data_IF_453682912243
#
_entry.id   IF_453682912243
#
_cell.length_a   1.000
_cell.length_b   1.000
_cell.length_c   1.000
_cell.angle_alpha   90.00
_cell.angle_beta   90.00
_cell.angle_gamma   90.00
#
_symmetry.space_group_name_H-M   'P 1'
#
loop_
_entity.id
_entity.type
_entity.pdbx_description
1 polymer ?
#
# COMPACT_ATOMS: atom_id res chain seq x y z
N UNK A 1 -8.03 0.75 -4.88
CA UNK A 1 -6.84 1.91 -4.45
C UNK A 1 -6.97 3.46 -5.11
N UNK A 2 -7.66 3.14 -6.87
CA UNK A 2 -7.42 4.17 -7.45
C UNK A 2 -8.20 5.30 -6.77
N UNK A 3 -9.49 5.90 -6.56
CA UNK A 3 -10.25 6.75 -5.85
C UNK A 3 -9.67 7.52 -4.74
N UNK A 4 -9.40 6.78 -3.30
CA UNK A 4 -8.77 7.59 -2.84
C UNK A 4 -7.45 8.18 -3.15
N UNK A 5 -6.49 7.24 -3.69
CA UNK A 5 -5.20 8.18 -4.09
C UNK A 5 -5.27 9.58 -5.13
N UNK A 6 -6.46 9.35 -5.94
CA UNK A 6 -6.69 10.33 -6.79
C UNK A 6 -7.56 11.71 -6.17
N UNK A 7 -7.91 10.95 -4.81
CA UNK A 7 -9.20 12.04 -4.39
C UNK A 7 -10.13 11.89 -5.37
N UNK A 8 -10.61 11.32 -6.28
CA UNK A 8 -11.22 11.05 -7.25
C UNK A 8 -12.79 11.18 -7.07
N UNK A 9 -13.07 11.01 -5.69
CA UNK A 9 -14.50 10.91 -5.33
C UNK A 9 -15.30 12.40 -5.06
N UNK A 10 -14.44 13.27 -5.48
CA UNK A 10 -14.84 14.64 -5.64
C UNK A 10 -15.36 14.91 -7.28
N UNK A 11 -14.80 14.05 -8.19
CA UNK A 11 -14.75 14.92 -9.43
C UNK A 11 -15.90 13.19 -9.94
N UNK A 12 -15.69 12.70 -9.78
CA UNK A 12 -16.35 11.13 -11.04
C UNK A 12 -17.85 10.70 -10.50
N UNK A 13 -19.07 11.38 -10.79
CA UNK A 13 -20.26 10.84 -10.69
C UNK A 13 -20.25 9.23 -9.90
N UNK A 14 -20.83 9.16 -9.06
CA UNK A 14 -21.65 7.97 -8.19
C UNK A 14 -20.27 7.21 -7.49
N UNK A 15 -19.44 7.99 -6.97
CA UNK A 15 -17.92 7.83 -6.39
C UNK A 15 -18.29 9.17 -5.49
N UNK A 16 -19.12 9.01 -4.79
CA UNK A 16 -18.74 10.53 -3.68
C UNK A 16 -18.03 10.28 -2.43
N UNK A 17 -16.86 10.95 -1.95
CA UNK A 17 -15.80 10.69 -0.78
C UNK A 17 -16.77 11.33 0.33
N UNK A 18 -17.53 11.16 0.98
CA UNK A 18 -18.00 11.49 2.11
C UNK A 18 -17.70 11.30 3.59
N UNK A 19 -17.64 12.12 4.92
CA UNK A 19 -17.14 11.91 6.21
C UNK A 19 -15.66 11.38 6.08
N UNK A 20 -15.86 9.45 6.84
CA UNK A 20 -14.79 8.65 6.55
C UNK A 20 -13.83 8.35 4.89
N UNK A 21 -14.90 7.95 4.46
CA UNK A 21 -14.16 8.11 2.64
C UNK A 21 -13.06 9.03 2.19
N UNK A 22 -13.41 10.89 2.87
CA UNK A 22 -13.15 11.37 2.22
C UNK A 22 -11.34 11.57 3.35
N UNK A 23 -11.81 11.17 4.44
CA UNK A 23 -11.01 11.07 5.44
C UNK A 23 -9.36 10.35 5.25
N UNK A 24 -10.05 9.35 4.52
CA UNK A 24 -9.44 8.11 4.32
C UNK A 24 -8.68 8.24 2.92
N UNK A 25 -9.24 8.94 2.02
CA UNK A 25 -8.54 9.49 0.78
C UNK A 25 -7.40 10.68 1.23
N UNK A 26 -7.43 11.83 1.68
CA UNK A 26 -6.39 12.67 2.87
C UNK A 26 -5.49 12.05 3.03
N UNK A 27 -5.42 10.87 4.34
CA UNK A 27 -4.44 10.16 4.61
C UNK A 27 -3.56 9.43 3.33
N UNK A 28 -4.32 8.79 2.31
CA UNK A 28 -3.67 7.97 1.34
C UNK A 28 -2.71 9.37 0.56
N UNK A 29 -3.69 10.19 -0.12
CA UNK A 29 -2.85 11.49 -0.40
C UNK A 29 -1.47 11.84 -0.15
N UNK A 30 -1.46 12.38 1.27
CA UNK A 30 -0.59 12.95 2.07
C UNK A 30 0.70 11.88 2.13
N UNK A 31 0.06 10.21 2.41
CA UNK A 31 1.40 9.67 2.57
C UNK A 31 2.16 9.50 0.76
N UNK A 32 1.32 9.62 -0.13
CA UNK A 32 1.86 9.53 -1.36
C UNK A 32 2.99 10.75 -1.91
N UNK A 33 2.20 11.63 -1.02
CA UNK A 33 2.59 13.35 -1.43
C UNK A 33 4.21 13.21 -0.65
N UNK A 34 3.96 12.69 0.38
CA UNK A 34 5.59 12.77 1.64
C UNK A 34 6.37 11.78 0.82
N UNK A 35 6.05 11.05 0.36
CA UNK A 35 7.14 9.47 -0.39
C UNK A 35 7.81 10.52 -1.09
N UNK A 36 7.21 11.51 -2.19
CA UNK A 36 7.29 11.96 -3.42
C UNK A 36 8.15 13.29 -3.35
N UNK A 37 7.72 13.37 -2.15
CA UNK A 37 8.52 14.64 -1.55
C UNK A 37 10.12 14.37 -1.49
N UNK A 38 10.01 13.47 -0.48
CA UNK A 38 10.82 12.87 0.70
C UNK A 38 11.89 11.58 0.44
N UNK A 39 11.10 11.04 -0.27
CA UNK A 39 11.55 9.13 -0.55
C UNK A 39 11.01 8.21 0.96
N UNK A 40 10.23 9.21 2.05
CA UNK A 40 9.71 9.01 3.06
C UNK A 40 8.31 9.11 3.35
N UNK A 41 7.40 8.30 3.69
CA UNK A 41 5.81 8.46 3.59
C UNK A 41 6.06 9.05 4.87
N UNK A 42 6.70 9.17 6.15
CA UNK A 42 6.85 9.54 7.47
C UNK A 42 7.10 10.96 7.07
N UNK A 43 5.72 12.02 7.54
CA UNK A 43 5.68 13.51 7.15
C UNK A 43 7.16 14.11 8.48
N UNK A 44 7.84 14.91 7.98
CA UNK A 44 9.09 15.12 9.05
C UNK A 44 8.93 16.20 9.13
N UNK A 45 8.97 17.35 10.45
CA UNK A 45 8.25 18.70 11.29
C UNK A 45 8.66 19.78 10.12
N UNK A 46 9.85 19.61 9.45
CA UNK A 46 10.34 20.65 8.40
C UNK A 46 9.64 20.63 7.23
N UNK A 47 8.62 19.23 6.77
CA UNK A 47 8.45 19.21 5.14
C UNK A 47 7.06 20.71 5.00
N UNK A 48 7.46 21.06 4.09
CA UNK A 48 6.48 22.32 3.66
C UNK A 48 5.14 21.16 3.13
N UNK A 49 4.49 21.45 3.52
CA UNK A 49 2.78 21.38 3.54
C UNK A 49 2.01 21.04 4.37
N UNK A 50 0.89 20.29 3.95
CA UNK A 50 -0.67 20.21 4.97
C UNK A 50 -0.35 18.60 5.50
N UNK A 51 0.96 17.56 5.12
CA UNK A 51 0.67 16.20 5.40
C UNK A 51 0.81 16.42 7.01
N UNK A 52 2.13 16.68 7.60
CA UNK A 52 2.66 17.14 8.70
C UNK A 52 1.41 17.54 9.83
N UNK A 53 0.20 17.91 9.44
CA UNK A 53 -0.65 18.42 9.89
C UNK A 53 -2.19 17.35 10.04
N UNK A 54 -1.62 16.62 9.21
CA UNK A 54 -2.79 15.42 8.96
C UNK A 54 -2.45 14.14 10.34
N UNK A 55 -3.08 13.86 11.30
CA UNK A 55 -2.87 13.37 12.27
C UNK A 55 -3.19 11.81 11.70
N UNK A 56 -3.84 11.62 10.86
CA UNK A 56 -4.22 10.43 10.20
C UNK A 56 -2.53 9.86 10.03
N UNK A 57 -2.02 10.62 9.30
CA UNK A 57 -0.33 10.10 8.75
C UNK A 57 0.51 10.86 9.57
N UNK A 58 0.50 11.69 10.67
CA UNK A 58 1.64 11.62 11.59
C UNK A 58 2.05 11.12 12.70
N UNK A 59 0.26 10.50 13.10
CA UNK A 59 0.33 9.33 14.20
C UNK A 59 0.86 8.02 13.33
N UNK A 60 1.24 7.83 12.51
CA UNK A 60 1.84 6.51 11.99
C UNK A 60 3.42 6.39 11.62
N UNK A 61 3.97 5.24 12.02
CA UNK A 61 4.90 5.01 11.15
C UNK A 61 5.22 3.76 10.23
N UNK A 62 5.07 4.61 9.01
CA UNK A 62 5.28 3.51 7.93
C UNK A 62 7.15 3.03 8.02
N UNK A 63 7.15 2.02 8.39
CA UNK A 63 8.62 1.42 8.48
C UNK A 63 8.72 0.57 6.94
N UNK A 64 9.80 0.95 6.60
CA UNK A 64 10.31 0.55 5.76
C UNK A 64 10.71 -1.17 5.56
N UNK A 65 10.29 -1.79 4.33
CA UNK A 65 10.26 -3.25 4.13
C UNK A 65 11.43 -3.82 4.17
N UNK A 66 11.38 -5.19 4.74
CA UNK A 66 12.44 -5.99 4.98
C UNK A 66 11.91 -7.32 5.52
N UNK A 67 12.93 -7.93 6.07
CA UNK A 67 12.94 -9.58 6.27
C UNK A 67 12.05 -9.98 6.62
N UNK A 68 11.52 -8.98 7.97
CA UNK A 68 10.14 -9.53 8.91
C UNK A 68 8.90 -8.92 7.96
N UNK A 69 8.10 -8.78 6.78
CA UNK A 69 7.49 -8.83 6.32
C UNK A 69 6.43 -7.54 6.72
N UNK A 70 7.25 -6.19 6.97
CA UNK A 70 6.41 -5.11 7.64
C UNK A 70 5.61 -4.88 6.45
N UNK A 71 4.12 -4.66 6.63
CA UNK A 71 2.99 -4.15 5.78
C UNK A 71 2.51 -2.94 6.65
N UNK A 72 2.34 -1.40 5.96
CA UNK A 72 0.70 -0.62 6.32
C UNK A 72 -0.42 -1.82 6.38
N UNK A 73 -1.17 -1.85 6.79
CA UNK A 73 -2.84 -1.51 6.70
C UNK A 73 -3.43 -0.67 6.86
N UNK A 74 -3.72 -0.13 5.65
CA UNK A 74 -4.50 0.68 5.41
C UNK A 74 -5.38 0.79 5.83
N UNK A 75 -6.22 1.79 6.56
CA UNK A 75 -7.84 1.70 6.94
C UNK A 75 -8.14 3.14 8.19
N UNK A 76 -8.96 3.66 8.21
CA UNK A 76 -9.35 4.47 9.27
C UNK A 76 -8.39 4.81 10.35
N UNK A 77 -7.96 3.44 10.92
CA UNK A 77 -6.95 3.14 12.43
C UNK A 77 -6.19 2.70 11.31
N UNK A 78 -5.11 3.19 11.08
CA UNK A 78 -4.00 2.67 10.01
C UNK A 78 -3.12 2.09 11.34
N UNK A 79 -2.40 0.68 10.83
CA UNK A 79 -1.36 0.13 11.63
C UNK A 79 -0.61 -0.77 11.21
N UNK A 80 0.82 -0.60 11.63
CA UNK A 80 1.57 -2.05 11.00
C UNK A 80 1.33 -3.29 11.61
N UNK A 81 1.32 -4.46 10.23
CA UNK A 81 1.07 -5.63 10.95
C UNK A 81 2.17 -6.23 10.10
N UNK A 82 2.46 -7.39 11.23
CA UNK A 82 3.71 -7.86 10.58
C UNK A 82 3.63 -9.89 9.91
N UNK A 83 4.12 -9.94 8.86
CA UNK A 83 3.80 -11.10 8.10
C UNK A 83 2.73 -10.42 7.59
N UNK A 84 1.92 -9.96 7.09
CA UNK A 84 0.87 -9.47 6.65
C UNK A 84 0.75 -10.19 4.98
N UNK A 85 -0.39 -11.66 4.95
CA UNK A 85 -0.27 -12.15 3.92
C UNK A 85 0.58 -13.23 3.43
N UNK A 86 1.26 -13.70 4.38
CA UNK A 86 2.68 -14.48 4.12
C UNK A 86 2.24 -15.89 3.96
N UNK A 87 1.00 -16.24 4.55
CA UNK A 87 0.13 -17.66 4.29
C UNK A 87 0.03 -17.76 3.03
N UNK A 88 -0.82 -16.77 2.51
CA UNK A 88 -1.23 -16.75 1.12
C UNK A 88 -0.04 -16.77 0.35
N UNK A 89 0.76 -15.75 -0.08
CA UNK A 89 1.95 -15.40 -0.70
C UNK A 89 2.45 -16.95 -0.89
N UNK A 90 2.93 -17.52 0.49
CA UNK A 90 3.41 -18.82 0.34
C UNK A 90 2.60 -20.11 -0.56
N UNK A 91 1.05 -20.00 -0.57
CA UNK A 91 0.41 -20.92 -1.18
C UNK A 91 0.37 -20.25 -2.48
N UNK A 92 0.50 -19.39 -2.84
CA UNK A 92 0.65 -18.71 -4.55
C UNK A 92 1.53 -18.63 -4.77
N UNK A 93 3.23 -19.41 -4.12
CA UNK A 93 4.43 -19.56 -4.46
C UNK A 93 4.10 -20.71 -5.12
N UNK A 94 3.70 -21.74 -3.78
CA UNK A 94 3.63 -23.00 -4.48
C UNK A 94 3.18 -23.64 -5.65
N UNK A 95 1.68 -22.63 -5.56
CA UNK A 95 0.58 -23.53 -6.93
C UNK A 95 1.00 -23.25 -7.97
N UNK A 96 1.89 -21.64 -8.26
CA UNK A 96 2.20 -20.86 -9.34
C UNK A 96 3.10 -21.61 -9.55
N UNK A 97 4.05 -22.16 -9.08
CA UNK A 97 5.22 -22.89 -9.92
C UNK A 97 5.08 -24.02 -10.68
N UNK A 98 3.78 -24.76 -10.34
CA UNK A 98 3.21 -25.20 -11.46
C UNK A 98 2.36 -24.99 -12.25
N UNK A 99 1.84 -23.89 -12.47
CA UNK A 99 1.07 -23.36 -13.47
C UNK A 99 1.95 -22.85 -15.05
N UNK A 100 1.74 -23.58 -16.09
CA UNK A 100 2.28 -23.83 -16.93
C UNK A 100 1.60 -22.81 -18.59
N UNK A 101 0.59 -22.32 -17.56
CA UNK A 101 0.12 -21.03 -18.05
C UNK A 101 0.70 -19.92 -18.20
N UNK A 102 1.41 -19.12 -16.97
CA UNK A 102 2.15 -17.97 -16.49
C UNK A 102 3.81 -18.21 -17.11
N UNK A 103 3.97 -19.99 -16.18
CA UNK A 103 5.71 -20.28 -16.84
C UNK A 103 5.60 -21.10 -18.23
N UNK A 104 5.97 -20.60 -19.34
CA UNK A 104 6.26 -21.28 -20.56
C UNK A 104 7.80 -22.16 -19.99
N UNK A 105 7.16 -23.69 -20.35
CA UNK A 105 8.23 -24.31 -19.84
C UNK A 105 9.15 -24.53 -20.83
N UNK A 106 10.25 -23.64 -20.61
CA UNK A 106 11.70 -23.49 -22.26
C UNK A 106 12.57 -24.01 -21.87
N UNK A 107 12.33 -25.17 -20.75
CA UNK A 107 12.84 -26.31 -20.67
C UNK A 107 13.06 -27.48 -20.27
N UNK A 108 13.06 -28.86 -21.66
CA UNK A 108 12.86 -29.89 -20.84
C UNK A 108 13.33 -30.38 -19.53
N UNK A 109 12.71 -30.91 -18.83
CA UNK A 109 13.07 -32.00 -17.84
C UNK A 109 13.92 -32.82 -18.18
N UNK A 110 14.81 -32.39 -18.03
CA UNK A 110 16.10 -33.83 -18.39
C UNK A 110 15.71 -34.71 -17.34
N UNK A 111 15.56 -36.22 -17.73
CA UNK A 111 15.48 -37.07 -16.79
C UNK A 111 17.01 -37.74 -16.25
N UNK A 112 17.49 -38.10 -15.34
CA UNK A 112 17.68 -38.92 -15.17
C UNK A 112 18.00 -39.25 -13.62
#
# INVERSE_FOLDING_TARGET
>A
DIIPVFGSGAVTPFTLQTGDDARFSRMIIDLWTTFAKTGNPNPAADLVGVENSNLDVSSISWRAYDARNPVLECDLESKMVMGGEQEVCAFMDEQIKYDFVVRKPTTPLVQS
#
